data_IF_585238978508
#
_entry.id   IF_585238978508
#
_cell.length_a   1.000
_cell.length_b   1.000
_cell.length_c   1.000
_cell.angle_alpha   90.00
_cell.angle_beta   90.00
_cell.angle_gamma   90.00
#
_symmetry.space_group_name_H-M   'P 1'
#
loop_
_entity.id
_entity.type
_entity.pdbx_description
1 polymer ?
#
# COMPACT_ATOMS: atom_id res chain seq x y z
N UNK A 1 43.73 54.08 4.38
CA UNK A 1 43.52 53.70 2.57
C UNK A 1 44.19 52.34 2.28
N UNK A 2 43.56 51.77 1.97
CA UNK A 2 44.21 50.39 1.42
C UNK A 2 44.27 49.11 2.55
N UNK A 3 44.26 47.97 2.10
CA UNK A 3 44.03 47.29 1.71
C UNK A 3 44.33 45.80 2.22
N UNK A 4 43.99 43.93 1.77
CA UNK A 4 42.50 44.04 1.44
C UNK A 4 42.37 42.67 1.92
N UNK A 5 41.11 42.04 2.35
CA UNK A 5 40.49 41.06 3.17
C UNK A 5 41.52 39.92 2.95
N UNK A 6 41.68 38.75 3.83
CA UNK A 6 41.64 37.35 3.74
C UNK A 6 40.75 36.61 4.47
N UNK A 7 39.89 35.51 3.11
CA UNK A 7 38.70 34.84 3.49
C UNK A 7 39.27 33.79 3.92
N UNK A 8 38.14 33.29 5.66
CA UNK A 8 38.37 32.10 5.98
C UNK A 8 37.14 31.11 5.32
N UNK A 9 37.68 30.42 4.10
CA UNK A 9 36.42 29.29 4.02
C UNK A 9 36.59 27.95 4.56
N UNK A 10 35.61 28.00 5.65
CA UNK A 10 35.14 27.20 6.63
C UNK A 10 34.36 26.08 5.54
N UNK A 11 35.22 25.35 5.28
CA UNK A 11 34.61 23.95 4.64
C UNK A 11 33.49 23.24 5.87
N UNK A 12 32.61 22.91 5.57
CA UNK A 12 31.46 22.09 6.68
C UNK A 12 31.38 21.03 6.35
N UNK A 13 31.87 19.62 6.37
CA UNK A 13 31.66 18.69 5.78
C UNK A 13 30.43 18.16 5.89
N UNK A 14 28.90 18.50 5.46
CA UNK A 14 28.17 17.33 5.69
C UNK A 14 28.09 16.11 5.32
N UNK A 15 27.92 15.17 6.71
CA UNK A 15 28.13 13.89 6.63
C UNK A 15 26.50 13.15 6.41
N UNK A 16 26.29 13.04 4.86
CA UNK A 16 24.58 12.61 4.79
C UNK A 16 25.01 11.47 5.06
N UNK A 17 24.13 10.46 6.36
CA UNK A 17 23.67 9.62 6.13
C UNK A 17 22.72 9.17 5.54
N UNK A 18 23.14 8.42 3.95
CA UNK A 18 22.29 7.68 3.37
C UNK A 18 21.78 6.08 4.67
N UNK A 19 20.46 6.04 4.64
CA UNK A 19 20.27 4.93 5.15
C UNK A 19 19.78 3.86 4.02
N UNK A 20 20.82 3.39 3.10
CA UNK A 20 20.36 2.01 2.43
C UNK A 20 19.65 1.04 2.94
N UNK A 21 18.67 0.90 2.85
CA UNK A 21 17.59 -0.10 2.96
C UNK A 21 17.56 -1.25 2.00
N UNK A 22 18.66 -2.06 2.69
CA UNK A 22 18.44 -3.21 2.03
C UNK A 22 17.39 -4.32 1.65
N UNK A 23 17.22 -3.86 0.21
CA UNK A 23 16.23 -4.40 -0.12
C UNK A 23 16.19 -6.03 -1.17
N UNK A 24 16.13 -7.09 0.48
CA UNK A 24 15.97 -8.19 0.56
C UNK A 24 14.70 -8.86 -0.47
N UNK A 25 15.26 -9.50 -1.58
CA UNK A 25 14.24 -9.76 -2.46
C UNK A 25 13.49 -11.14 -1.70
N UNK A 26 12.17 -11.20 -1.85
CA UNK A 26 11.23 -12.01 -1.58
C UNK A 26 10.73 -11.71 -0.01
N UNK A 27 11.41 -10.13 0.40
CA UNK A 27 10.32 -9.52 1.78
C UNK A 27 9.35 -8.64 1.54
N UNK A 28 8.02 -8.84 1.68
CA UNK A 28 6.96 -7.89 1.90
C UNK A 28 7.44 -6.43 2.56
N UNK A 29 7.22 -5.28 1.50
CA UNK A 29 7.93 -3.89 2.05
C UNK A 29 6.77 -2.80 1.88
N UNK A 30 6.54 -2.67 2.62
CA UNK A 30 5.30 -1.34 2.40
C UNK A 30 6.03 0.09 1.40
N UNK A 31 5.26 0.51 0.44
CA UNK A 31 5.12 1.33 -0.58
C UNK A 31 4.44 2.78 0.09
N UNK A 32 4.70 3.80 0.10
CA UNK A 32 3.78 4.73 -0.05
C UNK A 32 3.73 5.84 -1.10
N UNK A 33 2.25 5.99 -1.26
CA UNK A 33 2.38 6.77 -2.43
C UNK A 33 1.14 7.90 -1.92
N UNK A 34 1.68 9.15 -2.36
CA UNK A 34 1.55 10.23 -1.53
C UNK A 34 1.11 10.48 0.00
N UNK A 35 -0.23 10.36 0.47
CA UNK A 35 -0.57 10.04 2.17
C UNK A 35 -0.65 8.71 2.29
N UNK A 36 -0.76 7.54 1.38
CA UNK A 36 -1.47 6.56 1.88
C UNK A 36 0.04 5.57 1.30
N UNK A 37 0.72 4.82 2.77
CA UNK A 37 1.33 3.68 2.84
C UNK A 37 0.48 2.33 2.81
N UNK A 38 0.85 1.17 1.84
CA UNK A 38 0.52 0.33 1.32
C UNK A 38 1.16 -1.10 1.19
N UNK A 39 0.76 -1.86 1.35
CA UNK A 39 1.44 -3.53 1.35
C UNK A 39 0.89 -4.19 0.48
N UNK A 40 1.18 -4.89 -0.27
CA UNK A 40 0.27 -6.31 -1.05
C UNK A 40 1.21 -7.60 -1.45
N UNK A 41 0.59 -8.50 -1.21
CA UNK A 41 1.19 -10.07 -1.33
C UNK A 41 0.68 -10.81 -0.67
N UNK A 42 1.10 -11.90 -0.14
CA UNK A 42 0.48 -13.21 -0.03
C UNK A 42 0.41 -14.26 -0.61
N UNK A 43 0.83 -14.45 -1.82
CA UNK A 43 1.02 -16.07 -2.56
C UNK A 43 2.05 -16.70 -1.83
N UNK A 44 2.51 -16.97 -1.34
CA UNK A 44 3.30 -18.25 -0.06
C UNK A 44 2.66 -17.98 1.11
N UNK A 45 2.45 -19.36 1.83
CA UNK A 45 1.73 -19.61 3.04
C UNK A 45 2.47 -18.97 4.55
N UNK A 46 3.82 -18.67 4.18
CA UNK A 46 4.74 -18.06 5.06
C UNK A 46 4.56 -16.46 4.90
N UNK A 47 4.46 -15.83 3.39
CA UNK A 47 3.83 -14.28 3.01
C UNK A 47 2.67 -14.36 3.67
N UNK A 48 1.38 -14.92 3.30
CA UNK A 48 0.21 -14.71 3.57
C UNK A 48 -0.08 -14.85 5.19
N UNK A 49 0.71 -15.88 6.30
CA UNK A 49 0.77 -15.27 7.42
C UNK A 49 1.24 -13.98 7.40
N UNK A 50 2.55 -13.69 7.36
CA UNK A 50 3.17 -12.56 7.46
C UNK A 50 1.99 -11.25 7.23
N UNK A 51 1.50 -11.52 5.83
CA UNK A 51 0.84 -9.61 5.73
C UNK A 51 -0.44 -9.48 6.51
N UNK A 52 -1.55 -11.19 6.91
CA UNK A 52 -2.40 -10.92 7.64
C UNK A 52 -2.27 -10.96 9.55
N UNK A 53 -0.72 -11.20 9.72
CA UNK A 53 -0.31 -10.58 11.22
C UNK A 53 -0.08 -9.57 10.81
N UNK A 54 0.16 -8.47 10.06
CA UNK A 54 0.67 -7.20 9.68
C UNK A 54 -0.48 -6.26 9.88
N UNK A 55 -1.69 -7.17 9.16
CA UNK A 55 -3.17 -6.59 8.82
C UNK A 55 -3.56 -5.36 9.80
N UNK A 56 -3.60 -6.08 11.20
CA UNK A 56 -3.92 -5.24 12.01
C UNK A 56 -3.47 -3.76 12.25
N UNK A 57 -2.36 -3.43 11.96
CA UNK A 57 -1.61 -2.19 11.81
C UNK A 57 -1.98 -1.20 10.88
N UNK A 58 -3.07 -2.16 9.79
CA UNK A 58 -3.65 -1.07 8.93
C UNK A 58 -5.13 -0.66 8.95
N UNK A 59 -5.56 0.71 8.72
CA UNK A 59 -6.81 0.79 8.87
C UNK A 59 -7.82 0.20 7.61
N UNK A 60 -7.29 -0.32 6.60
CA UNK A 60 -7.89 -1.32 5.29
C UNK A 60 -6.44 -2.69 5.56
N UNK A 61 -7.64 -3.36 5.05
CA UNK A 61 -7.43 -4.96 4.37
C UNK A 61 -8.31 -5.11 3.34
N UNK A 62 -7.77 -5.75 1.82
CA UNK A 62 -8.31 -5.77 1.01
C UNK A 62 -8.01 -7.27 0.92
N UNK A 63 -9.47 -8.28 0.79
CA UNK A 63 -8.55 -9.74 0.37
C UNK A 63 -9.54 -10.21 -1.01
N UNK A 64 -8.99 -10.87 -1.83
CA UNK A 64 -9.09 -10.95 -3.45
C UNK A 64 -9.39 -12.40 -3.72
N UNK A 65 -10.62 -12.55 -3.94
CA UNK A 65 -10.91 -14.18 -4.04
C UNK A 65 -11.11 -14.44 -5.42
N UNK A 66 -11.46 -16.21 -6.45
CA UNK A 66 -12.34 -16.30 -7.35
C UNK A 66 -12.92 -17.27 -6.99
N UNK A 67 -14.20 -16.99 -7.10
CA UNK A 67 -15.37 -18.25 -6.41
C UNK A 67 -15.23 -18.63 -8.03
N UNK A 68 -13.96 -20.33 -7.83
CA UNK A 68 -13.90 -21.31 -8.81
C UNK A 68 -14.83 -22.76 -7.94
N UNK A 69 -15.46 -23.65 -8.96
CA UNK A 69 -15.89 -24.88 -8.48
C UNK A 69 -14.62 -25.75 -8.37
N UNK A 70 -14.21 -26.63 -6.99
CA UNK A 70 -15.19 -26.57 -5.99
C UNK A 70 -14.84 -25.56 -4.74
N UNK A 71 -13.74 -25.22 -4.73
CA UNK A 71 -14.27 -24.05 -3.80
C UNK A 71 -12.92 -22.54 -4.62
N UNK A 72 -13.42 -21.73 -3.79
CA UNK A 72 -12.52 -20.25 -3.77
C UNK A 72 -11.30 -20.16 -3.67
N UNK A 73 -10.59 -19.52 -4.57
CA UNK A 73 -9.02 -19.72 -4.68
C UNK A 73 -8.49 -18.17 -4.88
N UNK A 74 -7.63 -18.06 -3.71
CA UNK A 74 -6.84 -16.73 -3.87
C UNK A 74 -6.28 -16.21 -5.24
N UNK A 75 -6.37 -15.11 -5.46
CA UNK A 75 -5.82 -14.45 -7.04
C UNK A 75 -4.64 -12.79 -6.19
N UNK A 76 -4.32 -12.88 -7.62
CA UNK A 76 -3.23 -11.81 -8.01
C UNK A 76 -3.54 -10.59 -9.07
N UNK A 77 -2.60 -9.82 -9.11
CA UNK A 77 -3.13 -8.98 -11.08
C UNK A 77 -4.57 -8.17 -10.82
N UNK A 78 -5.03 -8.04 -9.32
CA UNK A 78 -6.07 -7.18 -9.38
C UNK A 78 -5.33 -5.23 -8.99
N UNK A 79 -6.04 -4.66 -10.18
CA UNK A 79 -6.09 -3.63 -10.43
C UNK A 79 -6.85 -3.00 -9.27
N UNK A 80 -6.45 -2.09 -8.23
CA UNK A 80 -7.18 -1.54 -7.14
C UNK A 80 -7.28 0.19 -7.27
N UNK A 81 -7.75 0.28 -7.08
CA UNK A 81 -8.19 2.06 -7.19
C UNK A 81 -8.83 2.55 -5.96
N UNK A 82 -8.24 3.16 -5.00
CA UNK A 82 -9.08 3.90 -3.65
C UNK A 82 -9.43 5.71 -4.37
N UNK A 83 -10.41 6.19 -4.07
CA UNK A 83 -10.47 7.38 -4.28
C UNK A 83 -11.18 8.02 -2.60
N UNK A 84 -10.98 9.30 -2.70
CA UNK A 84 -11.35 10.00 -1.45
C UNK A 84 -12.99 10.52 -1.98
N UNK A 85 -13.74 11.00 -0.78
CA UNK A 85 -14.89 11.37 -1.05
C UNK A 85 -14.81 12.67 -1.67
N UNK A 86 -14.07 13.40 -2.22
CA UNK A 86 -13.56 14.41 -3.24
C UNK A 86 -13.54 13.78 -4.75
N UNK A 87 -13.91 12.01 -4.69
CA UNK A 87 -12.94 11.96 -5.98
C UNK A 87 -12.20 11.97 -6.44
N UNK A 88 -10.88 11.98 -5.31
CA UNK A 88 -9.27 12.00 -6.35
C UNK A 88 -8.65 11.14 -5.59
N UNK A 89 -8.06 10.17 -6.87
CA UNK A 89 -7.18 8.95 -6.94
C UNK A 89 -6.00 9.20 -5.72
N UNK A 90 -6.31 8.89 -4.44
CA UNK A 90 -5.63 8.59 -3.38
C UNK A 90 -4.41 7.46 -3.06
N UNK A 91 -4.89 6.43 -3.75
CA UNK A 91 -4.31 4.45 -4.70
C UNK A 91 -4.72 4.21 -5.47
N UNK A 92 -3.53 4.22 -6.33
CA UNK A 92 -3.88 3.64 -7.86
C UNK A 92 -2.47 2.50 -7.84
N UNK A 93 -2.73 0.97 -7.88
CA UNK A 93 -1.60 0.19 -7.81
C UNK A 93 -2.27 -1.29 -8.25
N UNK A 94 -1.39 -2.14 -8.64
CA UNK A 94 -1.71 -3.44 -8.67
C UNK A 94 -1.35 -4.40 -7.54
N UNK A 95 -2.33 -5.17 -6.84
CA UNK A 95 -2.16 -6.01 -6.40
C UNK A 95 -1.30 -7.01 -6.51
N UNK A 96 -0.14 -7.59 -5.94
CA UNK A 96 1.06 -8.67 -6.80
C UNK A 96 0.20 -9.71 -5.65
N UNK A 97 -0.77 -9.99 -4.69
CA UNK A 97 -1.46 -11.27 -4.10
C UNK A 97 -2.72 -11.09 -4.09
N UNK A 98 -3.14 -12.02 -3.01
CA UNK A 98 -4.44 -11.83 -2.45
C UNK A 98 -4.44 -11.08 -1.49
N UNK A 99 -4.22 -10.36 -0.55
CA UNK A 99 -3.83 -9.46 0.07
C UNK A 99 -3.44 -7.80 -0.25
N UNK A 100 -4.20 -6.82 0.24
CA UNK A 100 -3.05 -5.76 0.03
C UNK A 100 -4.12 -4.96 1.34
N UNK A 101 -2.83 -4.64 2.44
CA UNK A 101 -2.81 -3.29 3.46
C UNK A 101 -2.71 -2.33 3.06
N UNK A 102 -4.10 -1.21 3.86
CA UNK A 102 -3.80 -0.33 2.98
C UNK A 102 -3.59 1.25 4.85
N UNK A 103 -2.71 1.85 5.04
CA UNK A 103 -2.75 2.69 5.99
C UNK A 103 -3.45 4.32 5.33
N UNK A 104 -4.70 4.53 5.59
CA UNK A 104 -6.12 5.79 5.21
C UNK A 104 -5.64 6.30 6.21
N UNK A 105 -5.74 8.09 6.07
CA UNK A 105 -6.70 8.43 7.42
C UNK A 105 -8.17 8.38 7.58
N UNK A 106 -8.36 8.84 8.63
CA UNK A 106 -9.76 8.82 9.14
C UNK A 106 -10.77 9.46 7.82
N UNK A 107 -12.07 8.98 6.89
CA UNK A 107 -12.64 9.68 6.02
C UNK A 107 -13.22 8.18 5.40
N UNK A 108 -14.42 8.53 4.40
CA UNK A 108 -14.37 8.01 3.81
C UNK A 108 -14.30 7.95 2.32
N UNK A 109 -14.18 6.64 1.49
CA UNK A 109 -13.87 6.13 0.53
C UNK A 109 -13.96 5.44 -0.43
N UNK A 110 -13.93 5.17 -1.74
CA UNK A 110 -14.46 4.30 -2.77
C UNK A 110 -13.48 3.52 -2.86
N UNK A 111 -13.50 2.35 -2.95
CA UNK A 111 -12.37 1.51 -2.92
C UNK A 111 -13.15 0.69 -4.50
N UNK A 112 -12.62 0.31 -5.60
CA UNK A 112 -13.00 -0.01 -6.84
C UNK A 112 -11.50 -0.67 -7.08
N UNK A 113 -12.02 -2.35 -7.60
CA UNK A 113 -10.71 -3.73 -7.73
C UNK A 113 -11.25 -4.11 -9.01
N UNK A 114 -10.51 -4.44 -9.81
CA UNK A 114 -10.54 -4.97 -11.40
C UNK A 114 -9.74 -5.85 -11.45
N UNK A 115 -10.19 -7.34 -11.53
CA UNK A 115 -9.67 -8.73 -12.06
C UNK A 115 -10.01 -8.91 -13.45
N UNK A 116 -9.49 -8.93 -14.64
CA UNK A 116 -9.64 -9.73 -16.01
C UNK A 116 -10.82 -8.55 -16.46
N UNK A 117 -10.88 -7.26 -16.53
CA UNK A 117 -11.55 -6.26 -16.78
C UNK A 117 -13.15 -6.33 -16.24
N UNK A 118 -13.21 -7.57 -15.40
CA UNK A 118 -14.50 -7.26 -14.06
C UNK A 118 -14.23 -6.64 -12.86
N UNK A 119 -14.84 -4.99 -12.89
CA UNK A 119 -14.75 -4.11 -12.11
C UNK A 119 -15.40 -4.49 -10.49
N UNK A 120 -15.29 -4.42 -9.56
CA UNK A 120 -16.26 -4.61 -8.58
C UNK A 120 -15.53 -3.21 -7.27
N UNK A 121 -16.84 -2.52 -6.61
CA UNK A 121 -16.50 -1.63 -5.68
C UNK A 121 -17.40 -1.62 -5.15
N UNK A 122 -16.73 -1.08 -3.56
CA UNK A 122 -17.40 -0.72 -2.66
C UNK A 122 -16.91 0.52 -1.90
N UNK A 123 -18.39 1.44 -1.90
CA UNK A 123 -17.78 2.24 -0.08
C UNK A 123 -17.28 2.11 1.39
N UNK A 124 -16.46 3.10 1.79
CA UNK A 124 -16.00 2.49 3.07
C UNK A 124 -15.79 3.35 4.07
N UNK A 125 -15.93 3.55 5.51
CA UNK A 125 -15.35 4.40 6.49
C UNK A 125 -14.72 4.31 7.09
N UNK A 126 -13.36 4.81 7.01
CA UNK A 126 -12.78 4.67 7.87
C UNK A 126 -12.70 5.55 9.15
N UNK A 127 -12.58 5.12 10.23
CA UNK A 127 -12.53 5.78 11.41
C UNK A 127 -11.29 5.72 12.16
N UNK A 128 -10.85 6.57 13.12
CA UNK A 128 -9.59 6.95 13.58
C UNK A 128 -9.29 5.47 14.55
N UNK A 129 -8.59 4.60 14.51
CA UNK A 129 -8.51 3.75 15.09
C UNK A 129 -8.99 2.04 14.91
N UNK A 130 -9.17 2.18 13.97
CA UNK A 130 -10.42 1.22 13.03
C UNK A 130 -9.46 0.63 11.82
N UNK A 131 -9.55 -0.69 11.84
CA UNK A 131 -9.42 -1.63 10.80
C UNK A 131 -10.90 -2.32 9.78
N UNK A 132 -10.36 -2.32 8.77
CA UNK A 132 -11.30 -2.73 7.90
C UNK A 132 -11.06 -3.86 6.98
N UNK A 133 -11.68 -5.16 7.47
CA UNK A 133 -11.24 -6.31 5.87
C UNK A 133 -12.77 -5.85 5.12
N UNK A 134 -12.44 -6.17 3.91
CA UNK A 134 -13.37 -5.94 2.45
C UNK A 134 -12.58 -7.17 1.83
N UNK A 135 -13.60 -7.79 1.81
CA UNK A 135 -13.27 -9.05 0.49
C UNK A 135 -14.29 -8.85 -0.89
N UNK A 136 -13.42 -9.11 -1.72
CA UNK A 136 -13.66 -8.56 -3.04
C UNK A 136 -13.66 -10.50 -3.69
N UNK A 137 -15.20 -10.47 -4.00
CA UNK A 137 -14.95 -11.89 -4.95
C UNK A 137 -15.22 -11.51 -6.18
N UNK A 138 -14.58 -12.43 -7.56
CA UNK A 138 -15.06 -12.85 -8.70
C UNK A 138 -15.71 -14.47 -9.00
N UNK A 139 -16.55 -14.43 -9.77
CA UNK A 139 -17.06 -15.30 -10.53
C UNK A 139 -16.41 -15.63 -11.61
N UNK A 140 -15.63 -16.97 -12.14
CA UNK A 140 -15.50 -17.11 -13.50
C UNK A 140 -16.30 -17.38 -14.53
#
# INVERSE_FOLDING_TARGET
MNKRSLFAVSVLLAANLAFAADAVPGRLQPVTSGAVTYLSGGIGQDESTAIQQMAKNYSLELEFVINASPRAEFTSDVQVKISDASHNAVLDTVSKGPFLLAQLPAGRYRLEATKDGKSKAQDVTIKQGSHQHIMFEWTE
#
